data_IF_934293821748
#
_entry.id   IF_934293821748
#
_cell.length_a   1.000
_cell.length_b   1.000
_cell.length_c   1.000
_cell.angle_alpha   90.00
_cell.angle_beta   90.00
_cell.angle_gamma   90.00
#
_symmetry.space_group_name_H-M   'P 1'
#
loop_
_entity.id
_entity.type
_entity.pdbx_description
1 polymer ?
#
# COMPACT_ATOMS: atom_id res chain seq x y z
N UNK A 1 8.25 8.68 -39.21
CA UNK A 1 8.37 7.61 -38.78
C UNK A 1 8.04 6.26 -39.62
N UNK A 2 8.51 5.22 -39.40
CA UNK A 2 8.02 3.63 -40.00
C UNK A 2 7.30 3.52 -39.63
N UNK A 3 5.86 2.67 -39.66
CA UNK A 3 5.18 1.87 -39.63
C UNK A 3 5.63 0.12 -39.67
N UNK A 4 5.80 -0.57 -37.91
CA UNK A 4 6.25 -2.16 -38.03
C UNK A 4 5.27 -2.65 -38.10
N UNK A 5 4.16 -2.76 -37.87
CA UNK A 5 2.72 -3.58 -37.80
C UNK A 5 1.22 -3.15 -37.82
N UNK A 6 0.51 -3.98 -38.17
CA UNK A 6 -0.58 -3.19 -38.94
C UNK A 6 -1.10 -3.20 -40.65
N UNK A 7 -2.22 -2.93 -40.61
CA UNK A 7 -2.89 -2.43 -42.02
C UNK A 7 -1.37 -1.79 -43.25
N UNK A 8 -0.86 -0.83 -42.60
CA UNK A 8 -0.11 0.29 -42.76
C UNK A 8 1.68 -0.34 -42.86
N UNK A 9 1.82 -1.79 -41.96
CA UNK A 9 2.79 -1.88 -42.17
C UNK A 9 3.77 -1.30 -43.34
N UNK A 10 5.27 -1.08 -43.10
CA UNK A 10 6.07 -0.66 -44.34
C UNK A 10 6.10 0.92 -44.42
N UNK A 11 4.68 1.85 -44.45
CA UNK A 11 4.62 2.78 -44.91
C UNK A 11 5.56 3.73 -43.64
N UNK A 12 6.02 4.62 -44.40
CA UNK A 12 6.51 6.29 -43.28
C UNK A 12 5.41 7.08 -43.69
N UNK A 13 4.90 7.39 -42.06
CA UNK A 13 4.27 8.25 -41.83
C UNK A 13 4.77 9.71 -40.98
N UNK A 14 4.03 10.96 -41.43
CA UNK A 14 4.91 12.05 -40.33
C UNK A 14 3.65 12.09 -39.38
N UNK A 15 3.59 12.45 -38.12
CA UNK A 15 2.72 12.57 -37.34
C UNK A 15 3.37 13.61 -36.52
N UNK A 16 2.56 14.49 -36.00
CA UNK A 16 2.72 15.66 -34.80
C UNK A 16 2.46 14.75 -33.24
N UNK A 17 3.28 14.88 -32.67
CA UNK A 17 3.04 14.89 -31.42
C UNK A 17 3.20 15.73 -30.52
N UNK A 18 2.11 15.25 -29.98
CA UNK A 18 1.35 16.41 -28.59
C UNK A 18 1.23 15.94 -27.01
N UNK A 19 1.59 16.87 -26.37
CA UNK A 19 0.79 16.82 -24.91
C UNK A 19 2.00 16.21 -24.49
N UNK A 20 1.99 14.85 -23.94
CA UNK A 20 2.55 13.57 -23.15
C UNK A 20 3.83 13.65 -24.01
N UNK A 21 4.27 13.43 -25.05
CA UNK A 21 4.65 12.53 -26.07
C UNK A 21 6.00 13.20 -27.00
N UNK A 22 5.17 14.66 -27.17
CA UNK A 22 6.30 15.75 -26.99
C UNK A 22 7.46 15.85 -26.25
N UNK A 23 6.83 15.41 -24.91
CA UNK A 23 7.69 16.13 -23.70
C UNK A 23 8.24 14.38 -23.60
N UNK A 24 7.79 13.83 -23.91
CA UNK A 24 8.24 11.80 -23.41
C UNK A 24 10.06 11.82 -23.64
N UNK A 25 10.58 12.89 -24.13
CA UNK A 25 12.02 12.73 -24.21
C UNK A 25 12.42 11.67 -25.34
N UNK A 26 11.80 11.46 -26.34
CA UNK A 26 11.70 10.49 -27.39
C UNK A 26 13.17 10.68 -28.23
N UNK A 27 13.84 9.48 -28.55
CA UNK A 27 15.06 9.25 -28.85
C UNK A 27 14.81 8.66 -30.85
N UNK A 28 15.76 9.04 -31.51
CA UNK A 28 15.57 7.49 -32.64
C UNK A 28 16.15 6.23 -31.73
N UNK A 29 15.09 5.26 -32.15
CA UNK A 29 15.13 4.29 -31.73
C UNK A 29 13.78 3.48 -31.05
N UNK A 30 13.30 4.98 -30.65
CA UNK A 30 12.13 4.73 -29.68
C UNK A 30 10.85 4.00 -30.63
N UNK A 31 9.48 3.26 -29.99
CA UNK A 31 9.14 2.85 -30.40
C UNK A 31 7.52 3.62 -29.80
N UNK A 32 6.37 4.17 -30.54
CA UNK A 32 5.52 4.02 -30.36
C UNK A 32 4.43 3.50 -30.88
N UNK A 33 3.44 3.30 -29.96
CA UNK A 33 1.85 2.92 -30.38
C UNK A 33 1.36 3.69 -30.77
N UNK A 34 0.46 3.53 -32.32
CA UNK A 34 0.15 4.31 -33.00
C UNK A 34 -1.91 4.45 -33.09
N UNK A 35 -2.91 5.19 -32.75
CA UNK A 35 -3.87 5.09 -33.43
C UNK A 35 -4.19 5.28 -34.22
N UNK A 36 -5.28 4.98 -35.13
CA UNK A 36 -5.26 5.20 -36.37
C UNK A 36 -7.01 5.74 -36.30
N UNK A 37 -7.63 6.73 -36.57
CA UNK A 37 -8.14 7.21 -36.68
C UNK A 37 -9.06 7.62 -38.10
N UNK A 38 -9.99 6.52 -38.38
CA UNK A 38 -10.95 6.66 -40.02
C UNK A 38 -11.93 8.20 -40.00
N UNK A 39 -11.08 9.47 -39.59
CA UNK A 39 -11.69 10.16 -40.23
C UNK A 39 -12.93 10.16 -41.58
N UNK A 40 -14.11 10.65 -41.62
CA UNK A 40 -15.03 10.41 -42.58
C UNK A 40 -14.44 11.37 -43.75
N UNK A 41 -14.00 10.85 -44.95
CA UNK A 41 -12.75 11.23 -46.15
C UNK A 41 -13.30 12.77 -46.66
N UNK A 42 -12.71 13.73 -46.46
CA UNK A 42 -12.53 14.71 -47.92
C UNK A 42 -11.26 14.58 -48.27
N UNK A 43 -10.97 13.67 -49.19
CA UNK A 43 -9.51 12.88 -49.76
C UNK A 43 -8.65 14.01 -50.06
N UNK A 44 -7.41 14.36 -49.58
CA UNK A 44 -6.50 15.29 -49.42
C UNK A 44 -6.11 16.50 -48.64
N UNK A 45 -7.04 16.28 -47.82
CA UNK A 45 -6.77 17.19 -45.98
C UNK A 45 -5.21 16.34 -45.32
N UNK A 46 -3.97 16.95 -46.07
CA UNK A 46 -2.83 17.38 -45.64
C UNK A 46 -2.80 18.38 -44.76
N UNK A 47 -2.29 17.88 -43.63
CA UNK A 47 -2.11 18.99 -42.63
C UNK A 47 -0.41 19.91 -42.97
N UNK A 48 -0.33 21.21 -42.94
CA UNK A 48 1.14 21.67 -42.83
C UNK A 48 2.51 21.13 -42.78
N UNK A 49 3.08 20.48 -43.15
CA UNK A 49 4.29 19.83 -43.19
C UNK A 49 4.23 18.58 -43.33
N UNK A 50 3.08 17.46 -44.02
CA UNK A 50 2.71 16.63 -44.25
C UNK A 50 2.54 15.53 -43.76
N UNK A 51 1.76 15.97 -41.97
CA UNK A 51 1.26 15.26 -41.62
C UNK A 51 0.40 14.54 -41.74
N UNK A 52 0.09 13.30 -41.48
CA UNK A 52 -1.23 12.42 -41.55
C UNK A 52 -2.29 12.53 -40.84
N UNK A 53 -3.51 13.37 -40.80
CA UNK A 53 -4.53 13.36 -39.82
C UNK A 53 -4.88 12.02 -39.45
N UNK A 54 -5.20 11.14 -40.24
CA UNK A 54 -5.26 9.60 -40.21
C UNK A 54 -4.99 9.07 -38.76
N UNK A 55 -3.48 9.52 -38.33
CA UNK A 55 -2.71 8.30 -37.37
C UNK A 55 -2.20 9.38 -36.51
N UNK A 56 -2.35 9.15 -35.19
CA UNK A 56 -1.62 10.12 -34.13
C UNK A 56 -0.78 8.55 -33.26
N UNK A 57 -0.02 9.58 -32.14
CA UNK A 57 0.36 9.30 -31.07
C UNK A 57 -0.10 8.24 -30.01
N UNK A 58 -0.86 6.97 -29.40
CA UNK A 58 -1.10 6.72 -28.56
C UNK A 58 -0.44 6.11 -27.47
N UNK A 59 0.75 5.42 -27.55
CA UNK A 59 1.28 5.20 -26.16
C UNK A 59 3.34 5.24 -26.79
N UNK A 60 3.75 5.49 -25.57
CA UNK A 60 5.36 4.79 -26.13
C UNK A 60 5.49 3.63 -25.46
N UNK A 61 6.40 2.87 -26.24
CA UNK A 61 6.47 1.07 -25.68
C UNK A 61 8.00 1.13 -24.43
N UNK A 62 7.58 1.34 -23.69
CA UNK A 62 8.54 0.86 -22.40
C UNK A 62 8.97 0.08 -21.94
N UNK A 63 8.66 -1.63 -22.86
CA UNK A 63 8.54 -2.51 -22.39
C UNK A 63 10.15 -3.19 -21.49
N UNK A 64 11.09 -2.47 -22.01
CA UNK A 64 12.50 -3.24 -21.75
C UNK A 64 12.64 -2.32 -20.34
N UNK A 65 12.94 -1.31 -20.12
CA UNK A 65 12.84 0.04 -19.15
C UNK A 65 12.14 -0.57 -18.24
N UNK A 66 11.15 -1.16 -18.15
CA UNK A 66 9.95 -1.24 -17.20
C UNK A 66 10.11 -2.91 -16.33
N UNK A 67 10.74 -3.81 -17.73
CA UNK A 67 11.15 -5.02 -17.26
C UNK A 67 12.61 -4.93 -16.12
N UNK A 68 13.79 -4.07 -16.67
CA UNK A 68 14.54 -3.55 -15.88
C UNK A 68 14.39 -3.35 -14.69
N UNK A 69 13.31 -2.28 -14.35
CA UNK A 69 12.92 -1.90 -13.08
C UNK A 69 12.56 -3.09 -12.20
N UNK A 70 11.61 -3.63 -12.98
CA UNK A 70 10.73 -4.59 -12.00
C UNK A 70 11.64 -5.83 -11.73
N UNK A 71 12.69 -6.57 -12.70
CA UNK A 71 13.46 -7.62 -12.27
C UNK A 71 14.34 -6.52 -11.69
N UNK A 72 14.94 -5.69 -10.97
CA UNK A 72 15.67 -4.99 -10.04
C UNK A 72 14.88 -5.27 -8.62
N UNK A 73 13.81 -4.79 -8.70
CA UNK A 73 12.31 -4.55 -7.99
C UNK A 73 12.66 -6.37 -6.69
N UNK A 74 12.20 -7.39 -7.79
CA UNK A 74 12.12 -8.60 -7.76
C UNK A 74 13.67 -9.01 -7.30
N UNK A 75 15.00 -8.88 -7.91
CA UNK A 75 16.22 -8.93 -7.38
C UNK A 75 16.53 -8.59 -5.61
N UNK A 76 16.18 -7.35 -5.78
CA UNK A 76 16.37 -6.94 -4.43
C UNK A 76 15.36 -7.91 -2.84
N UNK A 77 13.86 -7.61 -3.18
CA UNK A 77 13.09 -8.45 -2.44
C UNK A 77 13.59 -10.13 -2.25
N UNK A 78 14.27 -10.80 -3.07
CA UNK A 78 14.74 -11.88 -2.98
C UNK A 78 15.85 -12.03 -2.11
N UNK A 79 16.46 -10.53 -2.47
CA UNK A 79 18.02 -11.32 -1.78
C UNK A 79 17.80 -10.61 -0.26
N UNK A 80 16.59 -9.82 -0.08
CA UNK A 80 16.56 -8.78 1.25
C UNK A 80 15.57 -9.94 2.17
N UNK A 81 14.53 -10.71 1.60
CA UNK A 81 13.46 -11.29 2.30
C UNK A 81 13.46 -12.44 2.09
N UNK A 82 14.50 -13.15 1.01
CA UNK A 82 14.89 -14.77 1.23
C UNK A 82 13.37 -15.79 0.52
N UNK A 83 13.20 -16.59 1.18
CA UNK A 83 11.68 -17.49 0.95
C UNK A 83 10.82 -16.63 1.49
N UNK A 84 10.83 -15.62 2.35
CA UNK A 84 9.54 -14.99 2.66
C UNK A 84 9.35 -13.76 1.20
N UNK A 85 10.78 -13.40 1.32
CA UNK A 85 10.29 -12.57 -0.59
C UNK A 85 9.75 -13.08 -1.93
N UNK A 86 10.35 -14.36 -1.67
CA UNK A 86 9.15 -15.17 -2.69
C UNK A 86 8.27 -15.52 -2.83
N UNK A 87 7.78 -15.46 -1.90
CA UNK A 87 6.41 -16.14 -0.97
C UNK A 87 5.54 -14.57 -0.98
N UNK A 88 6.03 -13.74 -0.63
CA UNK A 88 5.63 -12.18 -0.77
C UNK A 88 5.27 -12.27 -2.22
N UNK A 89 6.10 -12.31 -3.15
CA UNK A 89 6.06 -11.96 -4.84
C UNK A 89 4.84 -12.78 -5.22
N UNK A 90 4.90 -14.28 -4.82
CA UNK A 90 3.40 -14.55 -5.19
C UNK A 90 2.41 -14.54 -4.54
N UNK A 91 2.41 -13.86 -3.46
CA UNK A 91 1.11 -13.60 -3.18
C UNK A 91 0.91 -12.00 -3.63
N UNK A 92 1.82 -11.22 -4.10
CA UNK A 92 1.41 -10.20 -5.13
C UNK A 92 0.87 -10.51 -6.49
N UNK A 93 1.56 -11.51 -6.91
CA UNK A 93 1.31 -12.22 -8.36
C UNK A 93 -0.53 -12.57 -8.52
N UNK A 94 -0.59 -13.46 -7.05
CA UNK A 94 -1.97 -14.08 -6.28
C UNK A 94 -3.47 -12.70 -6.55
N UNK A 95 -2.72 -11.43 -6.06
CA UNK A 95 -3.69 -10.87 -5.54
C UNK A 95 -3.86 -9.99 -6.88
N UNK A 96 -3.13 -9.67 -8.13
CA UNK A 96 -3.20 -8.96 -8.87
C UNK A 96 -4.21 -10.51 -10.21
N UNK A 97 -4.01 -11.48 -9.91
CA UNK A 97 -4.58 -12.37 -10.39
C UNK A 97 -6.10 -12.45 -9.79
N UNK A 98 -6.50 -12.29 -8.59
CA UNK A 98 -8.03 -11.97 -8.12
C UNK A 98 -8.47 -10.55 -8.72
N UNK A 99 -8.01 -9.70 -8.68
CA UNK A 99 -8.53 -8.87 -9.06
C UNK A 99 -8.70 -8.67 -10.42
N UNK A 100 -7.71 -9.08 -11.46
CA UNK A 100 -8.23 -9.30 -12.76
C UNK A 100 -8.94 -10.48 -13.25
N UNK A 101 -8.95 -11.09 -12.99
CA UNK A 101 -9.28 -12.76 -13.30
C UNK A 101 -10.88 -12.66 -12.41
N UNK A 102 -10.97 -12.05 -11.75
CA UNK A 102 -12.38 -12.17 -10.97
C UNK A 102 -12.93 -11.01 -10.69
N UNK A 103 -12.76 -9.47 -9.63
CA UNK A 103 -13.19 -8.56 -8.84
C UNK A 103 -13.66 -7.93 -10.56
N UNK A 104 -12.54 -7.88 -11.04
CA UNK A 104 -13.11 -7.20 -12.40
C UNK A 104 -14.01 -7.80 -13.63
N UNK A 105 -14.09 -8.86 -14.18
CA UNK A 105 -14.76 -9.43 -14.95
C UNK A 105 -16.21 -9.79 -13.94
N UNK A 106 -16.40 -9.52 -12.19
CA UNK A 106 -17.75 -9.57 -11.56
C UNK A 106 -18.85 -8.26 -11.82
N UNK A 107 -17.44 -7.46 -11.49
CA UNK A 107 -18.00 -5.90 -11.49
C UNK A 107 -18.66 -5.67 -12.80
N UNK A 108 -18.00 -5.89 -14.21
CA UNK A 108 -18.45 -5.91 -15.37
C UNK A 108 -19.45 -6.86 -15.92
N UNK A 109 -19.88 -7.70 -15.11
CA UNK A 109 -21.41 -8.04 -14.93
C UNK A 109 -22.53 -7.72 -14.33
N UNK A 110 -22.11 -5.83 -13.96
CA UNK A 110 -23.27 -5.95 -13.04
C UNK A 110 -23.03 -6.27 -11.47
N UNK A 111 -22.75 -7.06 -10.96
CA UNK A 111 -22.74 -7.98 -9.38
C UNK A 111 -22.38 -6.46 -8.21
N UNK A 112 -23.32 -7.17 -7.37
CA UNK A 112 -23.12 -6.01 -6.43
C UNK A 112 -21.18 -5.69 -5.76
N UNK A 113 -21.03 -4.38 -6.00
CA UNK A 113 -19.71 -4.01 -5.52
C UNK A 113 -19.38 -5.03 -3.97
N UNK A 114 -20.23 -4.43 -3.05
CA UNK A 114 -19.40 -4.76 -2.00
C UNK A 114 -19.19 -6.38 -1.14
N UNK A 115 -20.25 -7.14 -1.56
CA UNK A 115 -19.87 -8.56 -1.86
C UNK A 115 -18.45 -8.94 -2.59
N UNK A 116 -18.50 -8.31 -3.27
CA UNK A 116 -17.48 -8.73 -4.83
C UNK A 116 -15.76 -7.88 -3.97
N UNK A 117 -16.00 -7.46 -3.38
CA UNK A 117 -14.77 -6.43 -2.65
C UNK A 117 -14.86 -7.13 -1.52
N UNK A 118 -15.72 -7.86 -0.53
CA UNK A 118 -15.06 -7.97 0.62
C UNK A 118 -15.02 -9.47 0.45
N UNK A 119 -15.02 -10.44 -0.94
CA UNK A 119 -14.98 -12.13 -1.25
C UNK A 119 -13.62 -11.77 -1.97
N UNK A 120 -13.54 -10.94 -2.64
CA UNK A 120 -11.92 -10.65 -3.47
C UNK A 120 -10.37 -10.36 -2.34
N UNK A 121 -11.36 -8.91 -1.66
CA UNK A 121 -10.13 -8.95 -0.37
C UNK A 121 -9.88 -10.17 0.61
N UNK A 122 -11.00 -10.77 1.52
CA UNK A 122 -10.90 -12.10 2.30
C UNK A 122 -9.85 -13.35 1.37
N UNK A 123 -10.31 -13.40 0.10
CA UNK A 123 -9.21 -14.63 -0.23
C UNK A 123 -7.87 -14.36 -0.62
N UNK A 124 -7.97 -12.86 -0.84
CA UNK A 124 -6.20 -12.29 -1.21
C UNK A 124 -5.57 -12.51 0.17
N UNK A 125 -6.65 -11.38 1.23
CA UNK A 125 -5.50 -12.21 2.67
C UNK A 125 -5.35 -13.81 3.26
N UNK A 126 -6.11 -14.59 3.04
CA UNK A 126 -5.96 -15.86 3.18
C UNK A 126 -4.95 -16.57 2.40
N UNK A 127 -4.50 -16.04 1.50
CA UNK A 127 -3.30 -16.63 0.72
C UNK A 127 -2.30 -16.04 1.00
N UNK A 128 -2.51 -14.15 0.98
CA UNK A 128 -1.02 -14.11 1.35
C UNK A 128 -0.41 -13.62 2.54
N UNK A 129 -1.38 -13.98 3.86
CA UNK A 129 -0.89 -14.08 4.95
C UNK A 129 -0.39 -15.23 5.30
N UNK A 130 -1.46 -16.40 4.95
CA UNK A 130 -0.51 -17.61 5.40
C UNK A 130 0.50 -17.88 4.65
N UNK A 131 0.82 -17.66 3.13
CA UNK A 131 1.95 -17.25 2.73
C UNK A 131 3.17 -16.47 2.99
N UNK A 132 2.91 -15.43 3.51
CA UNK A 132 4.18 -15.07 3.89
C UNK A 132 4.43 -15.26 5.31
N UNK A 133 3.58 -15.48 6.03
CA UNK A 133 3.98 -15.57 7.39
C UNK A 133 3.84 -17.05 7.85
N UNK A 134 3.27 -18.19 7.34
CA UNK A 134 2.98 -19.50 8.00
C UNK A 134 1.64 -19.71 8.57
N UNK A 135 1.33 -20.64 8.92
CA UNK A 135 -0.09 -21.37 10.26
C UNK A 135 0.64 -20.80 11.50
N UNK A 136 0.14 -19.98 12.23
CA UNK A 136 0.06 -19.80 13.58
C UNK A 136 -0.96 -19.10 13.96
N UNK A 137 -1.47 -19.21 15.43
CA UNK A 137 -2.68 -18.67 15.82
C UNK A 137 -2.19 -16.75 15.84
N UNK A 138 -0.73 -16.47 15.83
CA UNK A 138 -0.48 -15.62 15.67
C UNK A 138 -1.36 -14.90 14.34
N UNK A 139 -0.64 -15.46 13.17
CA UNK A 139 -0.81 -15.18 11.87
C UNK A 139 -2.78 -14.66 11.91
N UNK A 140 -3.35 -16.13 12.37
CA UNK A 140 -4.94 -16.38 12.59
C UNK A 140 -5.73 -14.81 13.31
N UNK A 141 -5.06 -14.72 14.76
CA UNK A 141 -5.27 -13.01 14.96
C UNK A 141 -5.06 -12.22 14.19
N UNK A 142 -3.93 -12.10 12.92
CA UNK A 142 -3.76 -10.75 12.55
C UNK A 142 -4.68 -10.81 10.98
N UNK A 143 -5.39 -11.79 10.84
CA UNK A 143 -5.76 -12.16 9.32
C UNK A 143 -7.73 -12.06 9.86
N UNK A 144 -7.91 -11.99 11.12
CA UNK A 144 -9.10 -12.05 11.91
C UNK A 144 -9.51 -10.08 11.87
N UNK A 145 -8.16 -9.84 12.56
CA UNK A 145 -8.25 -8.55 13.13
C UNK A 145 -8.05 -8.00 11.15
N UNK A 146 -7.67 -8.13 10.36
CA UNK A 146 -7.26 -7.86 8.84
C UNK A 146 -9.00 -7.79 8.53
N UNK A 147 -9.42 -9.20 8.39
CA UNK A 147 -10.86 -9.08 7.91
C UNK A 147 -11.61 -8.16 8.39
N UNK A 148 -12.28 -8.16 9.71
CA UNK A 148 -12.72 -7.05 10.91
C UNK A 148 -12.59 -5.83 10.41
N UNK A 149 -11.42 -5.20 9.97
CA UNK A 149 -10.98 -3.77 9.21
C UNK A 149 -11.13 -3.55 8.18
N UNK A 150 -11.21 -4.45 6.99
CA UNK A 150 -11.95 -4.56 5.72
C UNK A 150 -13.68 -4.66 6.19
N UNK A 151 -13.91 -5.37 6.54
CA UNK A 151 -15.37 -4.74 6.89
C UNK A 151 -15.62 -3.60 7.92
N UNK A 152 -15.02 -2.97 8.32
CA UNK A 152 -15.53 -1.74 8.94
C UNK A 152 -15.32 -0.40 7.63
N UNK A 153 -14.06 -0.77 6.61
CA UNK A 153 -13.34 -0.23 5.64
C UNK A 153 -14.75 -0.42 4.41
N UNK A 154 -15.40 -1.51 4.37
CA UNK A 154 -16.35 -1.16 3.62
C UNK A 154 -18.20 -0.73 3.57
N UNK A 155 -18.10 -0.92 5.30
CA UNK A 155 -19.43 0.08 5.84
C UNK A 155 -19.13 1.56 5.39
N UNK A 156 -17.59 1.97 5.85
CA UNK A 156 -17.54 3.38 6.18
C UNK A 156 -17.09 3.61 4.50
N UNK A 157 -17.09 2.90 3.58
CA UNK A 157 -16.89 3.09 2.26
C UNK A 157 -18.42 3.65 1.39
N UNK A 158 -19.13 2.62 1.57
CA UNK A 158 -20.73 2.58 1.22
C UNK A 158 -21.43 4.14 2.07
N UNK A 159 -20.79 4.15 3.25
CA UNK A 159 -21.50 5.63 3.84
C UNK A 159 -20.66 6.76 3.19
N UNK A 160 -19.34 7.03 3.03
CA UNK A 160 -19.39 7.75 2.52
C UNK A 160 -19.28 8.04 1.03
N UNK A 161 -19.45 7.26 0.33
CA UNK A 161 -19.77 7.51 -1.01
C UNK A 161 -21.00 8.29 -1.25
N UNK A 162 -22.35 7.36 -0.11
CA UNK A 162 -23.01 7.90 -0.03
C UNK A 162 -23.76 8.74 0.24
N UNK A 163 -23.09 9.43 1.10
CA UNK A 163 -23.30 10.79 1.68
C UNK A 163 -22.93 12.05 0.99
N UNK A 164 -21.40 11.35 0.43
CA UNK A 164 -20.70 12.46 -0.05
C UNK A 164 -21.67 12.93 -2.02
N UNK A 165 -21.97 11.94 -2.31
CA UNK A 165 -22.59 11.56 -3.61
C UNK A 165 -21.58 11.59 -4.31
N UNK A 166 -20.45 11.12 -4.58
CA UNK A 166 -20.07 10.78 -5.33
C UNK A 166 -20.42 10.05 -6.46
N UNK A 167 -19.88 10.12 -7.58
CA UNK A 167 -20.48 9.22 -8.79
C UNK A 167 -19.45 8.40 -9.05
N UNK A 168 -18.28 8.40 -8.70
CA UNK A 168 -17.31 7.27 -9.23
C UNK A 168 -16.71 7.81 -10.72
N UNK A 169 -17.09 8.69 -11.26
CA UNK A 169 -16.68 9.32 -12.62
C UNK A 169 -15.19 10.26 -12.52
N UNK A 170 -14.55 9.90 -11.82
CA UNK A 170 -13.37 10.33 -12.09
C UNK A 170 -13.14 10.56 -13.87
N UNK A 171 -11.89 11.37 -13.95
CA UNK A 171 -11.38 11.78 -15.80
C UNK A 171 -11.68 10.34 -15.93
N UNK A 172 -10.51 9.34 -16.02
CA UNK A 172 -10.24 7.77 -16.12
C UNK A 172 -11.64 6.68 -16.66
N UNK A 173 -12.70 7.14 -15.43
CA UNK A 173 -13.82 6.61 -15.78
C UNK A 173 -14.74 7.23 -16.45
N UNK A 174 -14.87 8.66 -16.37
CA UNK A 174 -15.48 9.36 -17.21
C UNK A 174 -15.35 8.76 -18.99
N UNK A 175 -14.44 8.33 -19.27
CA UNK A 175 -13.81 7.69 -21.07
C UNK A 175 -14.94 6.28 -20.65
N UNK A 176 -14.59 5.68 -19.81
CA UNK A 176 -15.60 4.33 -19.75
C UNK A 176 -16.45 4.14 -19.62
N UNK A 177 -17.14 4.95 -18.80
CA UNK A 177 -18.68 4.92 -18.53
C UNK A 177 -19.17 4.62 -20.09
N UNK A 178 -19.36 5.68 -21.49
CA UNK A 178 -20.13 5.02 -22.26
C UNK A 178 -20.08 3.58 -22.56
N UNK A 179 -18.91 2.92 -22.77
CA UNK A 179 -18.29 1.64 -23.08
C UNK A 179 -18.89 0.54 -22.45
N UNK A 180 -19.08 1.28 -21.25
CA UNK A 180 -19.76 0.00 -19.81
C UNK A 180 -20.70 0.67 -19.49
N UNK A 181 -21.97 0.64 -20.05
CA UNK A 181 -23.27 1.55 -19.23
C UNK A 181 -23.56 0.80 -18.29
N UNK A 182 -23.79 -0.31 -18.01
CA UNK A 182 -24.00 -1.36 -17.29
C UNK A 182 -23.25 -1.40 -16.02
N UNK A 183 -22.12 -1.02 -15.69
CA UNK A 183 -21.50 -1.02 -14.53
C UNK A 183 -21.82 0.10 -13.63
N UNK A 184 -21.46 -0.08 -11.99
CA UNK A 184 -21.67 0.67 -11.46
C UNK A 184 -20.41 1.33 -10.71
N UNK A 185 -20.72 2.78 -11.65
CA UNK A 185 -19.38 3.44 -11.05
C UNK A 185 -19.13 3.77 -9.07
N UNK A 186 -20.20 3.87 -9.10
CA UNK A 186 -20.21 4.19 -7.26
C UNK A 186 -19.60 2.86 -6.47
N UNK A 187 -20.09 2.15 -7.06
CA UNK A 187 -19.98 0.91 -6.63
C UNK A 187 -18.32 0.07 -6.88
N UNK A 188 -17.93 0.59 -8.67
CA UNK A 188 -16.47 0.21 -8.65
C UNK A 188 -15.49 1.27 -7.77
N UNK A 189 -15.69 2.41 -7.33
CA UNK A 189 -15.16 3.81 -5.87
C UNK A 189 -15.25 2.98 -4.90
N UNK A 190 -16.13 1.96 -4.56
CA UNK A 190 -16.39 1.43 -2.81
C UNK A 190 -15.54 0.30 -2.93
N UNK A 191 -15.42 -0.38 -4.32
CA UNK A 191 -14.35 -1.31 -4.28
C UNK A 191 -12.60 -0.98 -4.15
N UNK A 192 -12.64 -0.05 -5.24
CA UNK A 192 -11.47 0.91 -5.13
C UNK A 192 -10.93 1.06 -3.70
N UNK A 193 -11.85 1.85 -2.90
CA UNK A 193 -11.14 2.12 -1.38
C UNK A 193 -11.15 1.19 -0.74
N UNK A 194 -12.13 0.31 -0.74
CA UNK A 194 -11.36 -1.43 0.13
C UNK A 194 -10.01 -1.76 -0.22
N UNK A 195 -10.03 -2.03 -1.31
CA UNK A 195 -8.57 -2.32 -1.73
C UNK A 195 -7.76 -1.91 -1.50
N UNK A 196 -7.72 -0.31 -1.75
CA UNK A 196 -6.59 0.61 -1.23
C UNK A 196 -6.40 0.43 0.26
N UNK A 197 -7.80 0.13 1.25
CA UNK A 197 -7.38 0.10 2.89
C UNK A 197 -6.77 -1.49 3.14
N UNK A 198 -6.63 -2.33 2.21
CA UNK A 198 -6.43 -3.87 2.68
C UNK A 198 -4.82 -4.18 2.52
N UNK A 199 -4.43 -3.35 2.00
CA UNK A 199 -2.26 -3.66 1.61
C UNK A 199 -2.06 -3.10 3.29
N UNK A 200 -2.72 -1.90 3.72
CA UNK A 200 -2.02 -1.37 4.55
C UNK A 200 -2.61 -2.13 5.87
N UNK A 201 -3.93 -2.38 6.02
CA UNK A 201 -4.63 -3.17 7.07
C UNK A 201 -3.44 -4.34 7.10
N UNK A 202 -3.33 -5.29 6.19
CA UNK A 202 -2.39 -6.44 6.11
C UNK A 202 -1.05 -6.19 7.49
N UNK A 203 -0.55 -5.31 6.79
CA UNK A 203 0.90 -4.52 7.36
C UNK A 203 0.64 -4.71 9.14
N UNK A 204 -0.27 -3.99 9.32
CA UNK A 204 -0.24 -3.19 10.86
C UNK A 204 -1.05 -4.41 11.27
N UNK A 205 -2.12 -5.09 11.30
CA UNK A 205 -2.72 -6.16 12.05
C UNK A 205 -1.66 -7.26 12.24
N UNK A 206 -0.25 -7.52 10.99
CA UNK A 206 0.56 -8.79 11.04
C UNK A 206 1.35 -7.72 12.60
N UNK A 207 1.77 -6.69 12.33
CA UNK A 207 2.69 -6.18 13.21
C UNK A 207 2.41 -5.73 14.68
N UNK A 208 0.77 -5.65 14.77
CA UNK A 208 0.11 -5.43 15.90
C UNK A 208 0.11 -7.31 16.49
N UNK A 209 -0.40 -7.96 16.32
CA UNK A 209 -0.71 -9.47 16.44
C UNK A 209 0.83 -10.34 16.93
N UNK A 210 1.77 -9.87 16.23
CA UNK A 210 3.47 -9.98 16.57
C UNK A 210 3.75 -9.65 17.56
N UNK A 211 3.57 -8.31 18.17
CA UNK A 211 3.81 -7.51 18.82
C UNK A 211 3.20 -7.91 20.28
N UNK A 212 1.63 -8.36 20.45
CA UNK A 212 1.37 -8.86 21.56
C UNK A 212 1.98 -10.16 21.77
N UNK A 213 2.11 -11.10 20.95
CA UNK A 213 2.77 -12.19 20.52
C UNK A 213 4.47 -12.51 21.36
N UNK A 214 5.26 -11.23 21.40
CA UNK A 214 6.24 -11.04 21.78
C UNK A 214 6.15 -10.36 23.36
N UNK A 215 5.14 -9.73 22.84
CA UNK A 215 5.29 -8.86 24.78
C UNK A 215 4.79 -10.30 25.80
N UNK A 216 4.00 -11.06 25.31
CA UNK A 216 3.52 -12.16 26.02
C UNK A 216 4.52 -12.96 26.29
N UNK A 217 5.54 -13.63 25.22
CA UNK A 217 6.96 -14.31 25.60
C UNK A 217 8.10 -13.65 26.45
N UNK A 218 7.81 -12.08 26.49
CA UNK A 218 9.19 -11.56 27.02
C UNK A 218 8.45 -11.55 28.68
N UNK A 219 7.28 -11.01 29.02
CA UNK A 219 6.52 -11.05 30.24
C UNK A 219 5.42 -12.24 30.17
N UNK A 220 5.56 -13.19 30.78
CA UNK A 220 4.39 -14.30 30.59
C UNK A 220 3.74 -14.01 31.96
N UNK A 221 3.90 -13.33 32.86
CA UNK A 221 3.08 -13.14 34.43
C UNK A 221 2.31 -12.43 33.96
N UNK A 222 1.96 -11.54 33.35
CA UNK A 222 0.90 -10.41 32.96
C UNK A 222 -0.08 -10.71 32.32
N UNK A 223 -1.22 -10.02 33.25
CA UNK A 223 -2.73 -10.41 32.53
C UNK A 223 -2.86 -10.11 31.40
N UNK A 224 -4.05 -10.44 30.74
CA UNK A 224 -4.75 -10.11 29.30
C UNK A 224 -4.94 -8.61 29.31
N UNK A 225 -5.50 -8.01 30.22
CA UNK A 225 -5.52 -6.66 30.33
C UNK A 225 -4.24 -5.68 30.54
N UNK A 226 -3.58 -6.04 31.35
CA UNK A 226 -2.13 -5.20 31.20
C UNK A 226 -1.43 -5.71 29.93
N UNK A 227 -1.65 -6.51 29.22
CA UNK A 227 -0.77 -7.33 27.85
C UNK A 227 -1.68 -6.56 26.92
N UNK A 228 -3.07 -6.05 26.80
CA UNK A 228 -3.71 -5.28 25.87
C UNK A 228 -3.38 -4.16 26.20
N UNK A 229 -3.29 -3.32 27.27
CA UNK A 229 -2.62 -2.17 27.61
C UNK A 229 -1.31 -1.71 27.29
N UNK A 230 -0.21 -2.43 27.25
CA UNK A 230 1.19 -2.55 26.45
C UNK A 230 1.16 -2.54 25.17
N UNK A 231 0.66 -3.67 24.74
CA UNK A 231 0.53 -4.12 23.21
C UNK A 231 -0.33 -2.61 22.48
N UNK A 232 -1.58 -1.64 22.80
CA UNK A 232 -1.85 -0.50 22.62
C UNK A 232 -1.55 0.62 22.67
N UNK A 233 -0.34 0.80 23.27
CA UNK A 233 0.62 1.45 23.16
C UNK A 233 1.43 1.96 21.70
N UNK A 234 1.98 0.35 21.69
CA UNK A 234 2.53 0.21 20.55
C UNK A 234 1.71 0.57 19.34
N UNK A 235 0.73 -0.48 19.32
CA UNK A 235 -0.53 -0.08 18.58
C UNK A 235 -0.54 1.86 18.17
N UNK A 236 -0.65 2.47 19.32
CA UNK A 236 -1.12 3.72 19.06
C UNK A 236 0.05 4.87 18.12
N UNK A 237 1.68 4.07 18.71
CA UNK A 237 2.69 4.97 17.93
C UNK A 237 2.73 4.28 16.72
N UNK A 238 2.50 3.08 16.04
CA UNK A 238 2.26 2.70 14.92
C UNK A 238 1.31 3.75 13.80
N UNK A 239 -0.01 4.00 14.92
CA UNK A 239 -0.81 4.60 13.92
C UNK A 239 -1.01 5.97 13.31
N UNK A 240 0.39 6.43 14.17
CA UNK A 240 0.67 7.76 14.19
C UNK A 240 1.45 7.53 12.89
N UNK A 241 2.38 6.64 12.72
CA UNK A 241 3.34 7.15 11.60
C UNK A 241 2.97 6.47 10.63
N UNK A 242 1.39 5.34 10.39
CA UNK A 242 1.10 4.99 9.00
C UNK A 242 0.06 5.47 8.99
N UNK A 243 -0.51 6.39 9.60
CA UNK A 243 -1.56 7.37 8.73
C UNK A 243 -0.40 8.49 7.93
N UNK A 244 1.11 9.05 8.27
CA UNK A 244 1.78 9.75 7.41
C UNK A 244 1.96 8.90 6.76
N UNK A 245 2.52 7.62 6.17
CA UNK A 245 2.57 7.19 5.08
C UNK A 245 1.54 7.26 4.47
N UNK A 246 0.43 6.47 5.06
CA UNK A 246 -0.83 7.07 3.66
C UNK A 246 -1.30 8.47 3.11
N UNK A 247 -0.87 9.25 4.04
CA UNK A 247 -1.38 10.41 3.73
C UNK A 247 -0.35 11.04 2.63
N UNK A 248 1.39 11.08 3.01
CA UNK A 248 2.10 11.94 2.35
C UNK A 248 2.66 10.49 0.73
N UNK A 249 1.96 9.37 1.09
CA UNK A 249 1.81 8.39 -0.24
C UNK A 249 0.62 9.38 -1.61
N UNK A 250 -0.27 9.39 -0.83
CA UNK A 250 -1.71 9.69 -1.89
C UNK A 250 -1.71 11.38 -2.24
N UNK A 251 -0.90 11.87 -1.02
CA UNK A 251 -0.73 13.62 -1.55
C UNK A 251 0.57 13.45 -2.74
N UNK A 252 1.25 13.14 -2.41
CA UNK A 252 2.37 12.39 -3.32
C UNK A 252 2.06 12.19 -4.81
N UNK A 253 1.29 10.85 -4.31
CA UNK A 253 0.85 10.97 -6.21
C UNK A 253 0.12 11.96 -6.65
N UNK A 254 -0.91 12.42 -5.60
CA UNK A 254 -1.64 13.80 -6.39
C UNK A 254 -1.02 15.28 -6.74
N UNK A 255 0.59 15.24 -6.44
CA UNK A 255 1.58 16.49 -6.31
C UNK A 255 0.75 17.38 -7.55
N UNK A 256 0.28 16.82 -8.23
CA UNK A 256 0.35 17.41 -10.17
C UNK A 256 -0.76 18.24 -9.63
N UNK A 257 -2.05 17.86 -9.06
CA UNK A 257 -3.18 18.23 -8.65
C UNK A 257 -2.47 19.46 -7.51
N UNK A 258 -2.13 19.29 -6.34
CA UNK A 258 -2.12 20.04 -5.82
C UNK A 258 -1.05 21.31 -6.32
N UNK A 259 -0.03 20.88 -7.22
CA UNK A 259 0.56 22.41 -7.72
C UNK A 259 -0.67 23.60 -8.62
N UNK A 260 -1.53 22.57 -9.33
CA UNK A 260 -2.22 23.16 -9.89
C UNK A 260 -3.25 23.75 -9.01
N UNK A 261 -3.75 23.51 -7.83
CA UNK A 261 -4.87 24.50 -7.30
C UNK A 261 -3.50 25.14 -6.49
N UNK A 262 -2.51 25.49 -6.30
CA UNK A 262 -1.58 26.27 -6.02
C UNK A 262 -1.66 27.30 -6.73
N UNK A 263 -0.91 27.28 -8.27
CA UNK A 263 -1.43 27.60 -9.29
C UNK A 263 -2.38 28.80 -9.50
N UNK A 264 -3.77 28.25 -9.91
CA UNK A 264 -5.14 28.43 -9.79
C UNK A 264 -5.59 30.12 -8.82
N UNK A 265 -4.98 29.70 -7.61
CA UNK A 265 -5.27 31.01 -6.39
C UNK A 265 -6.88 30.60 -5.90
N UNK A 266 -7.19 29.20 -6.24
CA UNK A 266 -8.41 29.15 -5.97
C UNK A 266 -8.76 28.84 -4.27
N UNK A 267 -9.97 29.45 -3.74
CA UNK A 267 -10.61 28.72 -2.40
C UNK A 267 -10.18 27.01 -2.20
N UNK A 268 -10.01 27.04 -1.05
CA UNK A 268 -9.24 25.70 -0.81
C UNK A 268 -10.79 24.77 -0.65
N UNK A 269 -11.80 25.52 -0.49
CA UNK A 269 -12.93 24.87 0.19
C UNK A 269 -13.64 24.73 -1.16
N UNK A 270 -13.69 25.12 -2.59
CA UNK A 270 -14.56 25.47 -3.68
C UNK A 270 -13.92 23.89 -3.97
N UNK A 271 -12.44 23.76 -3.58
CA UNK A 271 -11.32 22.83 -4.31
C UNK A 271 -11.95 21.46 -3.74
N UNK A 272 -11.85 21.19 -2.62
CA UNK A 272 -12.81 19.93 -1.95
C UNK A 272 -14.00 19.37 -2.82
N UNK A 273 -14.74 20.35 -3.11
CA UNK A 273 -16.25 19.62 -4.11
C UNK A 273 -16.07 19.09 -5.44
N UNK A 274 -14.94 18.95 -5.61
CA UNK A 274 -14.61 18.53 -7.04
C UNK A 274 -14.35 16.99 -7.06
N UNK A 275 -14.86 16.01 -7.84
CA UNK A 275 -15.56 14.66 -7.54
C UNK A 275 -14.04 14.08 -7.73
N UNK A 276 -12.47 14.26 -8.39
CA UNK A 276 -11.53 13.58 -8.04
C UNK A 276 -10.88 13.88 -6.60
N UNK A 277 -10.82 14.97 -6.32
CA UNK A 277 -9.79 15.30 -5.15
C UNK A 277 -11.24 14.72 -3.67
N UNK A 278 -12.23 15.04 -3.65
CA UNK A 278 -13.30 14.35 -2.60
C UNK A 278 -13.11 13.11 -2.89
N UNK A 279 -12.68 12.01 -4.05
CA UNK A 279 -12.45 10.80 -4.09
C UNK A 279 -11.50 10.54 -3.36
N UNK A 280 -10.08 11.30 -3.38
CA UNK A 280 -9.23 10.83 -2.71
C UNK A 280 -9.31 10.99 -1.02
N UNK A 281 -9.88 12.31 -1.02
CA UNK A 281 -9.89 12.33 0.57
C UNK A 281 -11.09 11.14 1.11
N UNK A 282 -12.19 10.78 0.59
CA UNK A 282 -12.57 9.78 1.25
C UNK A 282 -12.61 8.16 0.88
N UNK A 283 -11.50 8.14 0.16
CA UNK A 283 -10.28 6.89 0.22
C UNK A 283 -9.50 7.15 1.30
N UNK A 284 -8.44 7.99 1.37
CA UNK A 284 -8.15 8.33 2.86
C UNK A 284 -8.36 8.38 3.57
N UNK A 285 -9.56 8.87 4.22
CA UNK A 285 -10.51 8.62 5.50
C UNK A 285 -10.81 7.93 5.58
N UNK A 286 -11.39 7.10 4.98
CA UNK A 286 -12.25 5.56 5.26
C UNK A 286 -10.99 4.54 5.43
N UNK A 287 -9.82 4.74 4.70
CA UNK A 287 -8.74 4.15 5.00
C UNK A 287 -7.98 4.14 6.25
N UNK A 288 -8.27 5.38 6.70
CA UNK A 288 -7.17 5.85 7.99
C UNK A 288 -8.14 5.22 8.91
N UNK A 289 -9.19 5.55 9.38
CA UNK A 289 -10.48 5.16 10.21
C UNK A 289 -10.21 3.82 10.27
N UNK A 290 -10.62 2.52 8.87
CA UNK A 290 -10.41 1.66 9.10
C UNK A 290 -8.95 0.80 9.80
N UNK A 291 -7.79 0.95 9.64
CA UNK A 291 -6.38 0.84 10.14
C UNK A 291 -6.74 1.37 11.81
N UNK A 292 -7.02 2.25 11.86
CA UNK A 292 -7.32 3.35 13.48
C UNK A 292 -8.16 2.04 14.30
N UNK A 293 -9.08 1.36 13.63
CA UNK A 293 -9.94 0.53 14.18
C UNK A 293 -9.77 -1.04 14.26
N UNK A 294 -8.87 -1.32 13.11
CA UNK A 294 -8.41 -2.74 13.24
C UNK A 294 -7.38 -2.64 14.38
N UNK A 295 -6.54 -1.84 14.72
CA UNK A 295 -5.48 -2.40 15.99
C UNK A 295 -6.29 -2.57 17.10
N UNK A 296 -7.03 -2.09 17.56
CA UNK A 296 -8.10 -2.19 19.21
C UNK A 296 -7.97 -3.93 18.79
N UNK A 297 -9.00 -4.01 17.57
CA UNK A 297 -9.89 -5.58 17.15
C UNK A 297 -8.87 -6.25 17.45
N UNK A 298 -7.72 -6.36 16.46
CA UNK A 298 -6.53 -7.02 15.95
C UNK A 298 -5.61 -7.51 17.45
N UNK A 299 -5.53 -6.17 18.59
CA UNK A 299 -4.90 -6.41 19.88
C UNK A 299 -5.99 -7.65 20.81
N UNK A 300 -7.42 -7.24 20.19
CA UNK A 300 -8.17 -7.71 21.33
C UNK A 300 -8.26 -9.26 21.19
N UNK A 301 -7.91 -9.85 19.88
CA UNK A 301 -8.17 -10.68 19.18
C UNK A 301 -6.57 -11.79 19.73
N UNK A 302 -5.93 -11.20 19.43
CA UNK A 302 -4.38 -11.94 19.60
C UNK A 302 -4.49 -12.22 21.05
N UNK A 303 -4.64 -10.93 21.71
CA UNK A 303 -4.83 -11.40 23.33
C UNK A 303 -6.02 -12.02 24.05
N UNK A 304 -7.00 -12.73 23.07
CA UNK A 304 -7.42 -13.43 23.49
C UNK A 304 -6.60 -15.28 22.96
N UNK A 305 -6.22 -14.81 22.17
CA UNK A 305 -5.48 -16.11 21.50
C UNK A 305 -4.14 -16.63 21.94
N UNK A 306 -3.21 -15.58 22.56
CA UNK A 306 -2.24 -16.08 22.91
C UNK A 306 -2.08 -16.67 24.56
N UNK A 307 -1.40 -17.88 24.71
CA UNK A 307 -0.98 -18.46 25.48
C UNK A 307 -1.29 -17.77 27.10
N UNK A 308 -1.99 -18.64 28.28
CA UNK A 308 -2.05 -18.24 29.69
C UNK A 308 -1.05 -18.11 30.04
N UNK A 309 -0.99 -16.93 31.12
CA UNK A 309 0.26 -16.31 31.57
C UNK A 309 0.79 -17.55 32.75
N UNK A 310 1.84 -17.51 32.81
CA UNK A 310 2.97 -18.32 33.46
C UNK A 310 2.16 -17.69 35.03
N UNK A 311 1.86 -19.12 35.75
CA UNK A 311 1.84 -18.73 37.09
C UNK A 311 2.75 -19.33 37.80
N UNK A 312 3.76 -17.27 38.12
CA UNK A 312 5.13 -18.28 38.78
C UNK A 312 4.75 -19.86 39.95
N UNK A 313 5.67 -20.24 39.65
CA UNK A 313 6.00 -21.43 40.98
C UNK A 313 6.21 -20.94 42.09
N UNK A 314 5.24 -20.44 42.81
CA UNK A 314 5.76 -20.27 44.16
C UNK A 314 6.54 -21.71 44.57
N UNK A 315 7.69 -22.32 44.76
CA UNK A 315 8.28 -23.55 45.14
C UNK A 315 9.57 -24.31 44.52
N UNK A 316 10.42 -23.08 43.79
CA UNK A 316 11.77 -23.43 43.08
C UNK A 316 12.86 -23.04 44.19
N UNK A 317 12.94 -23.58 45.61
CA UNK A 317 14.08 -23.34 46.12
C UNK A 317 15.34 -22.46 45.18
N UNK A 318 15.82 -20.87 45.74
CA UNK A 318 17.10 -20.51 45.21
C UNK A 318 18.24 -21.82 45.30
N UNK A 319 19.18 -22.09 44.12
CA UNK A 319 19.75 -22.88 44.06
C UNK A 319 20.77 -22.23 44.43
N UNK A 320 21.25 -23.07 46.36
CA UNK A 320 22.05 -23.01 47.55
C UNK A 320 23.10 -23.12 46.84
N UNK A 321 24.00 -22.03 46.50
CA UNK A 321 25.25 -21.78 46.40
C UNK A 321 25.50 -22.41 44.88
N UNK A 322 26.47 -21.36 44.13
CA UNK A 322 27.20 -22.04 42.67
C UNK A 322 28.19 -22.66 43.37
N UNK A 323 28.13 -24.23 42.31
CA UNK A 323 29.45 -25.12 42.54
C UNK A 323 30.69 -23.82 42.61
N UNK A 324 31.74 -24.22 43.08
CA UNK A 324 32.74 -22.92 42.91
C UNK A 324 33.69 -22.83 41.89
N UNK A 325 33.45 -23.74 40.82
CA UNK A 325 33.94 -23.76 39.51
C UNK A 325 32.50 -22.99 38.53
N UNK A 326 31.98 -22.10 38.88
CA UNK A 326 31.05 -21.44 37.86
C UNK A 326 30.86 -20.19 38.72
N UNK A 327 31.08 -20.18 39.42
CA UNK A 327 31.76 -18.98 40.64
C UNK A 327 33.19 -18.34 39.97
N UNK A 328 34.25 -18.87 39.46
CA UNK A 328 35.01 -18.30 39.01
C UNK A 328 35.02 -17.53 37.17
N UNK A 329 33.92 -19.09 36.67
CA UNK A 329 33.52 -18.48 35.53
C UNK A 329 32.82 -17.18 35.17
N UNK A 330 32.10 -17.05 36.51
CA UNK A 330 31.26 -15.85 36.66
C UNK A 330 32.20 -14.61 36.77
N UNK A 331 33.04 -14.65 37.85
CA UNK A 331 33.78 -13.66 38.50
C UNK A 331 34.57 -12.81 37.08
N UNK A 332 35.67 -14.18 36.12
CA UNK A 332 35.79 -13.80 35.08
C UNK A 332 34.87 -13.27 33.93
N UNK A 333 33.51 -13.28 33.45
CA UNK A 333 32.77 -13.14 32.81
C UNK A 333 32.45 -11.28 33.32
N UNK A 334 32.79 -11.06 34.31
CA UNK A 334 32.30 -9.95 34.75
C UNK A 334 33.80 -8.83 34.29
N UNK A 335 34.72 -9.25 34.58
CA UNK A 335 36.18 -8.76 34.20
C UNK A 335 36.51 -8.30 32.98
N UNK A 336 35.40 -9.22 31.64
CA UNK A 336 35.21 -8.69 30.14
C UNK A 336 34.30 -7.43 30.43
N UNK A 337 33.38 -7.27 31.03
CA UNK A 337 32.29 -5.92 30.71
C UNK A 337 32.98 -4.85 31.26
N UNK A 338 33.94 -4.57 31.92
CA UNK A 338 34.82 -3.26 32.74
C UNK A 338 35.39 -2.91 31.49
N UNK A 339 35.81 -3.72 30.46
CA UNK A 339 36.54 -2.83 29.39
C UNK A 339 35.37 -2.36 28.26
N UNK A 340 34.83 -0.92 29.17
CA UNK A 340 33.54 -0.34 28.24
C UNK A 340 34.45 0.83 27.25
N UNK A 341 34.18 0.71 26.07
CA UNK A 341 34.75 1.59 25.34
C UNK A 341 33.64 3.31 25.68
N UNK A 342 34.40 4.28 25.92
CA UNK A 342 34.00 5.58 26.00
C UNK A 342 32.97 5.94 25.07
N UNK A 343 31.54 6.17 25.58
CA UNK A 343 30.53 6.56 25.14
C UNK A 343 31.36 8.14 24.39
N UNK A 344 30.55 8.78 23.07
CA UNK A 344 30.91 10.01 22.98
C UNK A 344 31.06 11.37 23.79
N UNK A 345 32.23 12.25 23.19
CA UNK A 345 32.03 13.63 24.22
C UNK A 345 30.94 13.79 24.31
N UNK A 346 30.79 14.39 25.41
CA UNK A 346 29.65 15.40 26.24
C UNK A 346 29.90 16.75 25.33
N UNK A 347 28.86 17.47 24.40
CA UNK A 347 28.89 18.49 24.18
C UNK A 347 28.93 19.84 25.46
N UNK A 348 29.93 20.63 25.39
CA UNK A 348 30.10 21.34 26.56
C UNK A 348 29.64 23.18 26.12
N UNK A 349 28.51 22.78 26.76
CA UNK A 349 27.50 24.06 27.09
C UNK A 349 28.01 24.69 28.00
N UNK A 350 29.05 25.68 27.46
CA UNK A 350 29.82 26.90 28.56
C UNK A 350 30.70 27.48 27.68
N UNK A 351 30.35 28.52 26.92
CA UNK A 351 31.16 30.17 26.37
C UNK A 351 30.72 30.59 25.41
N UNK A 352 29.50 30.98 25.23
CA UNK A 352 29.35 32.40 24.36
C UNK A 352 28.90 33.75 25.17
N UNK A 353 29.92 34.20 26.54
CA UNK A 353 29.29 35.37 26.65
C UNK A 353 30.73 35.78 26.14
N UNK A 354 30.28 37.18 25.70
CA UNK A 354 31.64 38.37 25.42
C UNK A 354 32.81 37.80 24.61
N UNK A 355 32.11 38.31 23.20
CA UNK A 355 33.35 39.68 23.09
C UNK A 355 32.73 40.11 21.20
N UNK A 356 32.57 41.00 21.18
CA UNK A 356 32.47 41.81 19.56
C UNK A 356 31.23 42.14 19.46
#
# INVERSE_FOLDING_TARGET
MKIDSGQRAGDTVTIMLNGPFARAGLRPGDRLELMEVRLPSAPGVVQPGGVDPGISAFGVVRTIPLAVWAGLFVVIVLAVGLLRGLLSLIGLVFSGAMIVMFMLPALLHAGPAIPIALVASSAILYVVLYLAHGVSMRTSAALAGTLAGVAVTAILAQLAVGTTRLSGLDESAGFLAPMVPQVDFQGLLTCAIIIAGLGVLNDVTITQSSSVWELRAVAPELSRRQLFGRAMRIGRDHIASTIYTIVFAYVGASLSVVLLLYVYNQPMLNLLSLEDIATEIVRTLCSGIGLVLAVPFTTAIAVALVPPRAVASEGEPAPTELPEDDAAKVEWLRTLRTVESPLFPAADTRTAGERG
#
